data_IF_511580966719
#
_entry.id   IF_511580966719
#
_cell.length_a   1.000
_cell.length_b   1.000
_cell.length_c   1.000
_cell.angle_alpha   90.00
_cell.angle_beta   90.00
_cell.angle_gamma   90.00
#
_symmetry.space_group_name_H-M   'P 1'
#
loop_
_entity.id
_entity.type
_entity.pdbx_description
1 polymer ?
#
# COMPACT_ATOMS: atom_id res chain seq x y z
N UNK A 1 -29.62 3.03 28.50
CA UNK A 1 -29.72 3.46 27.18
C UNK A 1 -28.68 4.23 26.82
N UNK A 2 -28.13 5.48 27.59
CA UNK A 2 -26.80 6.34 27.28
C UNK A 2 -25.86 6.09 27.10
N UNK A 3 -25.22 5.23 27.69
CA UNK A 3 -23.84 4.57 28.02
C UNK A 3 -23.43 3.68 27.03
N UNK A 4 -24.50 2.76 26.62
CA UNK A 4 -24.41 1.99 25.54
C UNK A 4 -24.85 2.53 23.77
N UNK A 5 -24.88 3.68 23.94
CA UNK A 5 -24.37 4.53 22.45
C UNK A 5 -22.80 5.16 22.44
N UNK A 6 -22.65 5.21 23.87
CA UNK A 6 -20.93 5.77 24.68
C UNK A 6 -20.17 5.39 23.88
N UNK A 7 -20.14 3.62 24.21
CA UNK A 7 -19.63 2.27 23.51
C UNK A 7 -19.67 2.44 22.19
N UNK A 8 -20.75 2.05 21.45
CA UNK A 8 -20.85 2.22 20.35
C UNK A 8 -20.24 3.30 19.01
N UNK A 9 -20.07 4.55 19.97
CA UNK A 9 -19.27 5.22 19.21
C UNK A 9 -17.80 5.34 19.28
N UNK A 10 -17.78 4.96 20.37
CA UNK A 10 -16.25 4.70 20.12
C UNK A 10 -15.41 3.20 19.83
N UNK A 11 -16.50 2.01 19.20
CA UNK A 11 -16.38 0.99 18.68
C UNK A 11 -15.89 1.63 17.47
N UNK A 12 -16.74 2.18 16.90
CA UNK A 12 -17.11 2.69 15.57
C UNK A 12 -15.94 3.92 14.97
N UNK A 13 -15.10 4.78 15.82
CA UNK A 13 -14.03 5.52 15.86
C UNK A 13 -12.63 4.55 15.52
N UNK A 14 -12.86 3.02 16.46
CA UNK A 14 -11.78 2.79 16.03
C UNK A 14 -11.34 1.33 15.02
N UNK A 15 -12.65 0.92 14.48
CA UNK A 15 -13.04 0.47 13.18
C UNK A 15 -12.41 1.75 11.92
N UNK A 16 -12.93 2.53 11.97
CA UNK A 16 -12.77 3.53 10.91
C UNK A 16 -11.00 4.34 10.76
N UNK A 17 -10.10 4.04 12.20
CA UNK A 17 -8.53 4.51 11.49
C UNK A 17 -7.92 3.24 11.60
N UNK A 18 -8.81 1.68 11.05
CA UNK A 18 -8.02 0.81 10.45
C UNK A 18 -8.11 0.84 8.92
N UNK A 19 -9.03 1.49 7.86
CA UNK A 19 -8.81 1.57 6.80
C UNK A 19 -7.89 1.99 5.83
N UNK A 20 -6.48 2.94 6.74
CA UNK A 20 -5.51 3.72 6.01
C UNK A 20 -4.39 3.00 6.37
N UNK A 21 -4.04 1.70 6.91
CA UNK A 21 -3.22 0.71 6.88
C UNK A 21 -2.35 0.26 6.05
N UNK A 22 -3.10 0.18 4.72
CA UNK A 22 -2.62 -0.27 3.10
C UNK A 22 -2.60 0.84 2.10
N UNK A 23 -2.02 2.23 3.10
CA UNK A 23 -1.89 3.32 2.45
C UNK A 23 -0.13 2.99 2.68
N UNK A 24 0.27 2.27 2.52
CA UNK A 24 1.99 1.92 3.06
C UNK A 24 2.76 2.90 2.11
N UNK A 25 4.41 3.46 2.32
CA UNK A 25 5.02 4.23 2.30
C UNK A 25 5.33 4.00 0.85
N UNK A 26 4.68 3.22 -0.05
CA UNK A 26 4.81 3.19 -1.30
C UNK A 26 3.69 3.94 -1.97
N UNK A 27 2.82 5.31 -1.26
CA UNK A 27 2.13 6.01 -1.39
C UNK A 27 2.92 7.43 -2.38
N UNK A 28 4.35 7.72 -1.11
CA UNK A 28 5.47 8.58 -1.36
C UNK A 28 7.05 8.35 -1.99
N UNK A 29 6.69 7.16 -2.84
CA UNK A 29 8.00 6.86 -3.56
C UNK A 29 7.72 7.62 -4.31
N UNK A 30 8.93 8.45 -5.02
CA UNK A 30 9.79 9.35 -6.01
C UNK A 30 9.18 7.99 -7.46
N UNK A 31 8.37 8.78 -8.54
CA UNK A 31 8.54 7.88 -10.05
C UNK A 31 10.15 6.86 -10.44
N UNK A 32 10.79 7.62 -10.13
CA UNK A 32 11.86 6.88 -10.64
C UNK A 32 12.66 5.54 -9.52
N UNK A 33 12.40 5.87 -7.93
CA UNK A 33 13.02 4.82 -7.09
C UNK A 33 11.42 3.67 -7.09
N UNK A 34 10.29 3.94 -7.55
CA UNK A 34 9.62 3.16 -7.55
C UNK A 34 9.96 2.31 -8.75
N UNK A 35 10.11 2.90 -9.63
CA UNK A 35 10.44 2.06 -11.35
C UNK A 35 12.17 1.07 -11.08
N UNK A 36 12.67 1.84 -10.20
CA UNK A 36 14.29 1.14 -9.95
C UNK A 36 13.96 -0.25 -9.15
N UNK A 37 13.26 0.11 -7.93
CA UNK A 37 12.94 -1.20 -7.37
C UNK A 37 11.86 -2.06 -7.96
N UNK A 38 10.84 -1.67 -9.08
CA UNK A 38 9.95 -2.45 -9.75
C UNK A 38 11.07 -3.71 -10.25
N UNK A 39 11.95 -3.08 -11.07
CA UNK A 39 12.96 -3.98 -12.03
C UNK A 39 13.98 -4.57 -11.24
N UNK A 40 13.76 -3.97 -9.54
CA UNK A 40 14.97 -4.79 -9.01
C UNK A 40 13.94 -6.72 -8.62
N UNK A 41 12.93 -5.81 -8.19
CA UNK A 41 11.89 -7.37 -8.04
C UNK A 41 11.43 -8.13 -9.48
N UNK A 42 11.79 -7.86 -10.46
CA UNK A 42 11.75 -8.98 -11.62
C UNK A 42 13.38 -9.65 -12.29
N UNK A 43 14.04 -9.18 -11.18
CA UNK A 43 15.51 -10.11 -11.32
C UNK A 43 16.08 -11.08 -10.32
N UNK A 44 14.97 -10.69 -8.86
CA UNK A 44 15.00 -11.42 -7.98
C UNK A 44 14.51 -12.75 -7.81
N UNK A 45 15.09 -13.97 -7.94
CA UNK A 45 14.98 -15.84 -7.66
C UNK A 45 14.35 -15.68 -6.89
N UNK A 46 14.81 -15.70 -5.98
CA UNK A 46 14.63 -16.16 -4.37
C UNK A 46 14.11 -14.93 -3.14
N UNK A 47 13.48 -13.87 -3.54
CA UNK A 47 13.08 -13.36 -2.59
C UNK A 47 12.95 -13.48 -1.29
N UNK A 48 13.17 -12.70 -0.15
CA UNK A 48 12.83 -13.19 1.14
C UNK A 48 11.71 -12.80 1.39
N UNK A 49 10.11 -13.41 2.26
CA UNK A 49 8.60 -13.07 2.16
C UNK A 49 8.59 -11.59 2.41
N UNK A 50 9.22 -10.85 3.22
CA UNK A 50 9.31 -9.14 3.33
C UNK A 50 9.60 -8.80 1.71
N UNK A 51 10.51 -9.23 1.12
CA UNK A 51 10.83 -8.82 -0.43
C UNK A 51 9.87 -9.07 -1.10
N UNK A 52 9.05 -9.89 -1.44
CA UNK A 52 8.10 -10.71 -2.27
C UNK A 52 7.22 -9.82 -1.69
N UNK A 53 6.32 -9.21 -0.64
CA UNK A 53 5.60 -8.46 -0.26
C UNK A 53 5.90 -6.97 -0.45
N UNK A 54 7.11 -6.80 -0.77
CA UNK A 54 7.18 -5.23 -1.13
C UNK A 54 7.64 -5.34 -2.64
N UNK A 55 7.50 -6.50 -2.93
CA UNK A 55 7.47 -6.62 -4.43
C UNK A 55 5.86 -6.32 -5.31
N UNK A 56 5.14 -6.62 -4.39
CA UNK A 56 4.10 -6.90 -4.86
C UNK A 56 3.21 -5.19 -4.73
N UNK A 57 3.47 -5.08 -3.41
CA UNK A 57 3.50 -3.30 -3.70
C UNK A 57 4.16 -2.55 -4.47
N UNK A 58 4.89 -2.64 -4.80
CA UNK A 58 5.39 -1.99 -5.72
C UNK A 58 4.59 -2.17 -7.59
N UNK A 59 4.15 -3.62 -7.45
CA UNK A 59 3.25 -3.70 -8.90
C UNK A 59 2.07 -3.26 -8.55
N UNK A 60 1.49 -3.33 -7.35
CA UNK A 60 0.50 -2.77 -7.01
C UNK A 60 0.21 -1.12 -7.16
N UNK A 61 1.34 -0.33 -6.61
CA UNK A 61 1.77 1.07 -6.67
C UNK A 61 1.41 1.49 -8.24
N UNK A 62 2.17 0.70 -9.05
CA UNK A 62 2.42 0.86 -10.59
C UNK A 62 1.35 0.64 -11.25
N UNK A 63 0.29 -0.25 -11.04
CA UNK A 63 -0.52 -0.07 -11.82
C UNK A 63 -1.84 1.05 -11.12
N UNK A 64 -1.80 1.41 -10.25
CA UNK A 64 -2.94 2.64 -9.66
C UNK A 64 -1.97 3.40 -10.47
N UNK A 65 -0.44 3.82 -10.69
CA UNK A 65 -0.55 4.95 -11.05
C UNK A 65 -0.70 5.02 -12.76
N UNK A 66 -0.53 3.84 -13.23
CA UNK A 66 -0.87 3.87 -14.74
C UNK A 66 -2.43 3.89 -14.76
N UNK A 67 -3.12 3.41 -14.00
CA UNK A 67 -5.10 4.19 -13.83
C UNK A 67 -4.93 5.63 -14.05
N UNK A 68 -3.58 5.85 -13.21
CA UNK A 68 -4.45 7.49 -12.86
C UNK A 68 -3.42 8.54 -14.31
N UNK A 69 -2.78 7.62 -15.27
CA UNK A 69 -2.73 8.22 -16.69
C UNK A 69 -0.82 8.66 -16.46
N UNK A 70 0.10 7.89 -15.23
CA UNK A 70 1.03 7.82 -14.91
C UNK A 70 2.07 6.60 -15.36
N UNK A 71 2.68 6.84 -16.85
CA UNK A 71 3.58 5.73 -16.89
C UNK A 71 5.16 5.36 -16.05
N UNK A 72 4.47 5.05 -14.80
CA UNK A 72 5.97 5.08 -14.14
C UNK A 72 6.46 3.57 -14.43
N UNK A 73 5.92 1.92 -14.64
CA UNK A 73 6.23 1.32 -14.83
C UNK A 73 5.86 0.09 -15.53
N UNK A 74 6.60 -0.90 -16.80
CA UNK A 74 6.74 -0.93 -18.19
C UNK A 74 6.96 -2.34 -18.27
#
# INVERSE_FOLDING_TARGET
>A
MHKLYFTGLMTAVLTLSGCDMFGGPSADIKDADLRKKWRECKTISNPSRTKALACENYVRECARRKGNGNLVCY
#
